data_IF_624821172335
#
_entry.id   IF_624821172335
#
_cell.length_a   1.000
_cell.length_b   1.000
_cell.length_c   1.000
_cell.angle_alpha   90.00
_cell.angle_beta   90.00
_cell.angle_gamma   90.00
#
_symmetry.space_group_name_H-M   'P 1'
#
loop_
_entity.id
_entity.type
_entity.pdbx_description
1 polymer ?
#
# COMPACT_ATOMS: atom_id res chain seq x y z
N UNK A 1 -21.11 15.15 13.92
CA UNK A 1 -20.03 14.20 13.89
C UNK A 1 -19.88 12.72 13.28
N UNK A 2 -19.35 12.82 11.70
CA UNK A 2 -19.35 11.59 10.87
C UNK A 2 -18.23 10.88 11.73
N UNK A 3 -18.22 10.19 12.54
CA UNK A 3 -17.40 9.00 12.68
C UNK A 3 -17.61 8.32 11.11
N UNK A 4 -16.08 7.98 10.64
CA UNK A 4 -15.96 7.40 9.28
C UNK A 4 -16.04 5.62 10.33
N UNK A 5 -17.59 5.42 9.63
CA UNK A 5 -17.50 3.84 9.88
C UNK A 5 -16.59 2.79 9.35
N UNK A 6 -16.06 2.05 10.29
CA UNK A 6 -15.01 1.11 9.96
C UNK A 6 -15.51 0.49 9.27
N UNK A 7 -14.71 -0.03 7.92
CA UNK A 7 -14.54 -0.56 6.77
C UNK A 7 -15.29 -1.95 7.10
N UNK A 8 -16.18 -2.75 5.74
CA UNK A 8 -16.66 -4.25 6.32
C UNK A 8 -15.52 -5.18 5.65
N UNK A 9 -15.29 -6.22 5.81
CA UNK A 9 -14.35 -7.13 5.39
C UNK A 9 -14.29 -7.48 4.29
N UNK A 10 -15.38 -7.05 3.34
CA UNK A 10 -15.92 -6.84 1.97
C UNK A 10 -14.74 -6.14 0.77
N UNK A 11 -14.90 -4.92 1.91
CA UNK A 11 -14.68 -3.27 1.56
C UNK A 11 -13.11 -3.45 1.69
N UNK A 12 -12.87 -3.70 2.53
CA UNK A 12 -11.27 -3.83 2.92
C UNK A 12 -10.73 -4.99 1.58
N UNK A 13 -11.51 -6.33 1.36
CA UNK A 13 -11.13 -7.07 0.48
C UNK A 13 -10.63 -6.37 -1.30
N UNK A 14 -11.75 -4.97 -1.44
CA UNK A 14 -11.90 -4.33 -2.87
C UNK A 14 -10.81 -3.93 -2.84
N UNK A 15 -11.02 -2.77 -1.54
CA UNK A 15 -9.69 -1.97 -1.44
C UNK A 15 -8.29 -2.39 -1.59
N UNK A 16 -7.68 -3.59 -0.76
CA UNK A 16 -6.57 -4.00 -0.92
C UNK A 16 -6.39 -4.98 -2.51
N UNK A 17 -7.40 -5.19 -3.08
CA UNK A 17 -7.03 -5.80 -4.57
C UNK A 17 -6.86 -4.49 -5.65
N UNK A 18 -7.62 -3.17 -5.70
CA UNK A 18 -7.06 -1.91 -6.31
C UNK A 18 -6.03 -1.87 -5.98
N UNK A 19 -5.05 -1.76 -4.91
CA UNK A 19 -3.95 -1.56 -4.32
C UNK A 19 -3.22 -2.32 -5.16
N UNK A 20 -3.24 -3.50 -5.00
CA UNK A 20 -1.98 -4.66 -5.66
C UNK A 20 -2.18 -4.42 -7.48
N UNK A 21 -3.32 -4.03 -7.53
CA UNK A 21 -3.60 -4.11 -9.32
C UNK A 21 -2.97 -2.88 -9.74
N UNK A 22 -3.22 -1.80 -8.81
CA UNK A 22 -2.20 -0.46 -9.49
C UNK A 22 -1.01 -0.43 -9.51
N UNK A 23 0.20 -1.37 -8.18
CA UNK A 23 1.18 -1.27 -7.88
C UNK A 23 1.87 -2.58 -8.81
N UNK A 24 1.44 -3.67 -8.68
CA UNK A 24 1.77 -5.16 -9.52
C UNK A 24 1.26 -4.81 -10.72
N UNK A 25 0.49 -4.36 -11.27
CA UNK A 25 -0.12 -4.89 -12.91
C UNK A 25 -0.91 -5.88 -12.30
N UNK A 26 -1.71 -6.30 -11.36
CA UNK A 26 -2.75 -7.74 -11.13
C UNK A 26 -3.92 -7.47 -11.90
N UNK A 27 -4.82 -7.86 -12.79
CA UNK A 27 -5.91 -8.41 -13.39
C UNK A 27 -7.05 -8.99 -12.27
N UNK A 28 -8.30 -8.96 -12.36
CA UNK A 28 -9.11 -9.71 -11.96
C UNK A 28 -9.02 -11.22 -12.22
N UNK A 29 -8.52 -11.80 -12.97
CA UNK A 29 -8.42 -13.14 -13.37
C UNK A 29 -7.28 -13.69 -11.92
N UNK A 30 -6.24 -12.55 -11.77
CA UNK A 30 -5.37 -13.10 -10.52
C UNK A 30 -5.52 -13.23 -9.56
N UNK A 31 -6.40 -12.67 -8.71
CA UNK A 31 -7.65 -12.72 -7.85
C UNK A 31 -8.25 -13.85 -7.49
N UNK A 32 -8.53 -14.88 -8.70
CA UNK A 32 -9.28 -15.84 -8.70
C UNK A 32 -8.54 -16.94 -8.07
N UNK A 33 -9.20 -17.15 -6.86
CA UNK A 33 -9.26 -18.58 -6.23
C UNK A 33 -7.85 -17.77 -4.75
N UNK A 34 -7.48 -17.12 -4.67
CA UNK A 34 -6.71 -16.49 -3.36
C UNK A 34 -8.17 -16.13 -2.60
N UNK A 35 -7.29 -16.14 -1.40
CA UNK A 35 -8.06 -16.22 -0.05
C UNK A 35 -8.04 -14.72 0.29
N UNK A 36 -8.47 -14.77 1.06
CA UNK A 36 -8.47 -13.33 2.17
C UNK A 36 -7.09 -12.68 2.71
N UNK A 37 -6.53 -13.79 2.96
CA UNK A 37 -5.01 -14.16 3.80
C UNK A 37 -3.83 -13.38 3.18
N UNK A 38 -4.27 -14.21 1.54
CA UNK A 38 -3.17 -14.41 0.53
C UNK A 38 -2.88 -13.00 -0.31
N UNK A 39 -4.27 -12.14 -0.19
CA UNK A 39 -4.20 -10.82 -0.43
C UNK A 39 -3.92 -9.54 0.08
N UNK A 40 -4.34 -9.93 1.84
CA UNK A 40 -3.45 -9.06 2.48
C UNK A 40 -2.19 -8.90 2.85
N UNK A 41 -1.59 -10.68 2.31
CA UNK A 41 -0.12 -10.65 2.80
C UNK A 41 0.49 -9.98 1.27
N UNK A 42 0.31 -9.90 0.00
CA UNK A 42 0.30 -9.26 -1.06
C UNK A 42 0.15 -8.16 -0.88
N UNK A 43 -0.79 -7.72 -0.10
CA UNK A 43 -1.07 -5.82 0.49
C UNK A 43 -0.09 -5.19 1.05
N UNK A 44 0.55 -6.12 2.24
CA UNK A 44 1.96 -5.89 3.26
C UNK A 44 2.69 -5.25 2.34
N UNK A 45 2.98 -6.37 1.09
CA UNK A 45 4.25 -6.30 -0.04
C UNK A 45 4.04 -5.06 -0.49
N UNK A 46 2.89 -4.80 -1.37
CA UNK A 46 2.63 -3.28 -1.64
C UNK A 46 3.02 -2.31 -0.66
N UNK A 47 2.39 -2.20 0.52
CA UNK A 47 2.30 -1.20 1.67
C UNK A 47 3.88 -0.67 1.76
N UNK A 48 4.61 -1.37 1.87
CA UNK A 48 6.33 -1.77 2.20
C UNK A 48 6.68 -0.89 0.98
N UNK A 49 6.44 -1.35 -0.08
CA UNK A 49 6.83 -0.46 -1.56
C UNK A 49 6.63 1.32 -1.43
N UNK A 50 5.09 1.38 -1.31
CA UNK A 50 4.83 2.53 -0.88
C UNK A 50 5.41 3.21 0.11
N UNK A 51 6.13 2.93 1.44
CA UNK A 51 6.36 3.54 2.33
C UNK A 51 7.71 3.40 2.16
N UNK A 52 8.32 2.84 1.74
CA UNK A 52 9.91 3.40 0.46
C UNK A 52 9.87 4.45 -0.46
N UNK A 53 8.85 4.52 -0.97
CA UNK A 53 8.59 5.82 -1.64
C UNK A 53 8.24 6.97 -1.29
N UNK A 54 7.35 6.89 -0.43
CA UNK A 54 7.48 8.33 0.49
C UNK A 54 8.57 8.15 1.50
N UNK A 55 9.89 9.20 0.91
CA UNK A 55 11.22 9.49 1.65
C UNK A 55 10.22 9.67 3.12
N UNK A 56 10.49 9.57 3.84
CA UNK A 56 9.63 9.81 5.53
C UNK A 56 10.86 10.77 5.95
N UNK A 57 10.43 11.66 5.04
CA UNK A 57 11.98 13.02 4.76
C UNK A 57 12.70 13.41 6.00
N UNK A 58 13.56 12.74 6.51
CA UNK A 58 14.52 12.53 7.18
C UNK A 58 15.71 11.59 7.43
N UNK A 59 16.44 11.39 5.74
CA UNK A 59 17.76 10.84 6.13
C UNK A 59 18.49 11.65 4.74
N UNK A 60 18.22 11.75 3.43
CA UNK A 60 18.64 11.59 2.19
C UNK A 60 18.52 13.28 2.34
N UNK A 61 17.28 14.31 2.45
CA UNK A 61 17.23 15.41 2.28
C UNK A 61 18.00 16.25 3.26
N UNK A 62 18.10 15.58 4.37
CA UNK A 62 19.09 16.54 5.26
C UNK A 62 20.72 16.30 4.99
N UNK A 63 21.07 14.83 4.57
CA UNK A 63 22.64 15.16 3.94
C UNK A 63 22.68 15.90 3.03
N UNK A 64 21.94 16.16 2.25
CA UNK A 64 21.79 17.30 0.59
C UNK A 64 22.25 18.51 1.39
N UNK A 65 21.19 18.94 2.49
CA UNK A 65 21.42 20.29 2.66
C UNK A 65 22.88 20.63 3.75
N UNK A 66 23.65 19.14 4.16
CA UNK A 66 24.54 19.67 5.19
C UNK A 66 26.18 20.18 4.46
N UNK A 67 25.96 19.47 2.96
CA UNK A 67 26.96 19.70 1.72
C UNK A 67 26.82 21.08 1.72
N UNK A 68 26.50 22.08 1.61
CA UNK A 68 26.46 23.51 1.68
C UNK A 68 26.74 24.56 2.42
N UNK A 69 27.31 24.23 3.34
CA UNK A 69 27.97 24.79 4.40
C UNK A 69 29.43 25.52 4.39
#
# INVERSE_FOLDING_TARGET
>A
NQQRRPMTKKQKREYYMVMIKNNLGWKVKDFKGLSFEEIEAKFAEVWKQVEDFIPTGSKEEAERLKGKA
#
